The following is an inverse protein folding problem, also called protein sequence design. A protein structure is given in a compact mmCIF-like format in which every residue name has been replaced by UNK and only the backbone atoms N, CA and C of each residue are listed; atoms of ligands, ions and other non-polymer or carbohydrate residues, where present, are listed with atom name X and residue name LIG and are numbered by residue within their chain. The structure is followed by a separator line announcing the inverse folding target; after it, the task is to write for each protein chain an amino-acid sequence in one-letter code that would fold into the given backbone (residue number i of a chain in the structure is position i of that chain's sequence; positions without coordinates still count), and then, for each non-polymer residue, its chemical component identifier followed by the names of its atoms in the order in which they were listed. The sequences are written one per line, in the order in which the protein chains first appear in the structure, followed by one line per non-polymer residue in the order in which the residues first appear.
data_IF_358272273400
#
_entry.id   IF_358272273400
#
_cell.length_a   1.000
_cell.length_b   1.000
_cell.length_c   1.000
_cell.angle_alpha   90.00
_cell.angle_beta   90.00
_cell.angle_gamma   90.00
#
_symmetry.space_group_name_H-M   'P 1'
#
loop_
_entity.id
_entity.type
_entity.pdbx_description
1 polymer ?
#
# COMPACT_ATOMS: atom_id res chain seq x y z
N UNK A 1 1.10 -9.39 -9.85
CA UNK A 1 1.30 -8.46 -8.58
C UNK A 1 2.00 -7.83 -9.22
N UNK A 2 3.28 -7.35 -9.26
CA UNK A 2 3.53 -5.77 -9.66
C UNK A 2 2.54 -5.08 -11.02
N UNK A 3 2.34 -5.54 -11.78
CA UNK A 3 1.99 -4.45 -13.10
C UNK A 3 0.16 -4.78 -12.17
N UNK A 4 -0.37 -5.45 -11.63
CA UNK A 4 -1.66 -4.90 -10.77
C UNK A 4 -1.43 -3.75 -9.67
N UNK A 5 -0.24 -3.90 -8.82
CA UNK A 5 -0.21 -2.90 -7.88
C UNK A 5 0.22 -1.02 -8.89
N UNK A 6 0.87 -1.14 -9.89
CA UNK A 6 1.36 -0.43 -11.00
C UNK A 6 0.17 0.00 -11.83
N UNK A 7 -0.96 -0.71 -12.15
CA UNK A 7 -2.10 -0.54 -12.42
C UNK A 7 -3.55 0.30 -11.82
N UNK A 8 -3.47 -0.17 -10.57
CA UNK A 8 -4.39 0.23 -9.27
C UNK A 8 -3.78 1.69 -9.14
N UNK A 9 -2.40 1.86 -8.84
CA UNK A 9 -1.85 3.25 -8.62
C UNK A 9 -2.06 4.14 -10.13
N UNK A 10 -1.88 3.82 -11.23
CA UNK A 10 -1.98 4.83 -12.43
C UNK A 10 -4.15 4.69 -12.35
N UNK A 11 -4.42 4.22 -11.91
CA UNK A 11 -6.12 4.50 -11.93
C UNK A 11 -6.44 5.27 -10.61
N UNK A 12 -5.63 5.01 -9.43
CA UNK A 12 -5.49 5.73 -8.24
C UNK A 12 -5.23 7.46 -8.78
N UNK A 13 -3.95 7.40 -9.57
CA UNK A 13 -3.23 8.86 -10.16
C UNK A 13 -4.49 9.54 -10.99
N UNK A 14 -5.24 9.05 -11.92
CA UNK A 14 -6.12 9.73 -13.00
C UNK A 14 -7.52 9.90 -11.90
N UNK A 15 -7.84 9.18 -11.11
CA UNK A 15 -8.76 9.55 -10.05
C UNK A 15 -8.72 10.79 -9.61
N UNK A 16 -7.38 10.41 -8.89
CA UNK A 16 -6.70 11.82 -8.04
C UNK A 16 -7.18 13.05 -8.74
N UNK A 17 -6.64 13.28 -10.07
CA UNK A 17 -6.78 14.62 -10.90
C UNK A 17 -7.80 15.13 -11.44
N UNK A 18 -8.55 13.83 -11.44
CA UNK A 18 -9.99 14.11 -11.38
C UNK A 18 -11.05 14.66 -10.62
N UNK A 19 -10.72 14.05 -9.33
CA UNK A 19 -11.33 14.16 -8.08
C UNK A 19 -11.02 15.30 -7.10
N UNK A 20 -10.00 15.03 -6.93
CA UNK A 20 -9.58 15.92 -5.81
C UNK A 20 -9.87 17.65 -6.12
N UNK A 21 -10.11 18.32 -7.29
CA UNK A 21 -10.10 19.42 -8.06
C UNK A 21 -11.45 19.81 -6.85
N UNK A 22 -12.30 18.97 -7.29
CA UNK A 22 -13.70 18.72 -6.86
C UNK A 22 -14.49 18.75 -5.52
N UNK A 23 -13.31 18.30 -4.68
CA UNK A 23 -13.32 18.01 -3.26
C UNK A 23 -13.52 19.56 -2.45
N UNK A 24 -13.54 20.65 -3.53
CA UNK A 24 -13.29 22.28 -2.85
C UNK A 24 -12.33 22.18 -2.04
N UNK A 25 -11.38 21.58 -1.84
CA UNK A 25 -10.24 21.61 -0.35
C UNK A 25 -9.32 23.26 -0.58
N UNK A 26 -9.84 24.10 0.54
CA UNK A 26 -9.67 25.56 1.29
C UNK A 26 -8.76 25.49 1.84
N UNK A 27 -7.63 25.92 1.08
CA UNK A 27 -6.16 25.96 2.33
C UNK A 27 -6.46 27.40 2.22
N UNK A 28 -7.20 27.15 4.06
CA UNK A 28 -7.52 28.15 4.60
C UNK A 28 -5.84 28.33 5.47
N UNK A 29 -4.86 28.67 4.69
CA UNK A 29 -3.89 29.66 5.49
C UNK A 29 -3.81 30.69 6.26
N UNK A 30 -5.17 31.23 6.58
CA UNK A 30 -5.30 32.20 7.30
C UNK A 30 -6.18 31.75 8.30
N UNK A 31 -5.43 31.84 9.51
CA UNK A 31 -6.00 31.90 10.97
C UNK A 31 -5.91 30.33 11.35
N UNK A 32 -4.91 29.42 11.12
CA UNK A 32 -3.93 28.40 12.03
C UNK A 32 -3.69 28.55 13.35
N UNK A 33 -3.74 28.44 14.15
CA UNK A 33 -2.88 28.67 15.06
C UNK A 33 -1.90 28.23 15.05
N UNK A 34 -0.51 28.93 15.39
CA UNK A 34 0.85 28.63 15.26
C UNK A 34 1.18 27.24 16.68
N UNK A 35 1.82 26.51 16.01
CA UNK A 35 2.38 25.15 17.59
C UNK A 35 2.58 25.97 18.33
N UNK A 36 3.07 25.91 19.57
CA UNK A 36 3.96 26.27 20.42
C UNK A 36 5.38 26.24 20.08
N UNK A 37 6.41 26.37 20.78
CA UNK A 37 7.76 26.12 20.48
C UNK A 37 7.92 24.83 21.10
N UNK A 38 9.22 23.91 20.15
CA UNK A 38 8.99 22.39 20.80
C UNK A 38 10.39 22.67 21.97
N UNK A 39 9.89 21.82 22.75
CA UNK A 39 10.62 22.19 24.07
C UNK A 39 12.30 21.90 23.99
N UNK A 40 12.40 20.68 22.90
CA UNK A 40 13.82 19.91 22.59
C UNK A 40 13.27 19.46 21.43
N UNK A 41 14.14 19.37 20.38
CA UNK A 41 14.43 18.93 19.22
C UNK A 41 15.42 17.12 19.13
N UNK A 42 14.95 16.20 19.13
CA UNK A 42 15.92 14.96 18.58
C UNK A 42 15.92 15.08 17.39
N UNK A 43 16.98 15.39 16.67
CA UNK A 43 17.65 14.89 15.55
C UNK A 43 18.53 13.74 15.52
N UNK A 44 18.08 12.85 14.94
CA UNK A 44 18.69 11.52 15.02
C UNK A 44 18.86 11.26 12.89
N UNK A 45 20.37 11.46 12.71
CA UNK A 45 20.60 11.55 11.41
C UNK A 45 20.54 10.63 10.63
N UNK A 46 19.54 9.88 9.77
CA UNK A 46 19.65 8.44 9.11
C UNK A 46 21.33 7.90 8.69
N UNK A 47 21.34 6.63 9.17
CA UNK A 47 22.91 6.40 8.65
C UNK A 47 23.17 6.45 6.82
N UNK A 48 21.73 6.42 5.76
CA UNK A 48 22.10 6.79 4.64
C UNK A 48 20.57 7.32 4.27
N UNK A 49 21.18 7.97 2.99
CA UNK A 49 19.27 8.50 2.77
C UNK A 49 18.54 7.01 2.30
N UNK A 50 17.38 7.24 2.03
CA UNK A 50 16.57 5.64 1.71
C UNK A 50 16.71 5.96 0.41
N UNK A 51 16.59 6.92 -0.76
CA UNK A 51 17.14 6.76 -2.18
C UNK A 51 18.03 5.69 -1.61
N UNK A 52 19.59 5.67 -1.19
CA UNK A 52 20.93 5.16 -1.40
C UNK A 52 20.77 3.90 -0.46
N UNK A 53 19.93 3.99 0.32
CA UNK A 53 19.14 2.68 0.80
C UNK A 53 18.54 1.68 -0.60
N UNK A 54 17.71 2.67 -0.92
CA UNK A 54 16.55 1.41 -1.92
C UNK A 54 17.91 0.95 -3.33
N UNK A 55 18.84 2.39 -3.82
CA UNK A 55 19.53 1.85 -5.01
C UNK A 55 20.46 0.68 -4.09
N UNK A 56 20.96 0.71 -3.32
CA UNK A 56 21.88 -0.15 -2.18
C UNK A 56 21.66 -1.71 -2.26
N UNK A 57 20.05 -2.14 -1.36
CA UNK A 57 19.39 -3.27 -1.57
C UNK A 57 18.97 -3.73 -3.47
N UNK A 58 18.62 -2.92 -4.43
CA UNK A 58 18.27 -3.69 -5.40
C UNK A 58 19.60 -4.24 -5.62
N UNK A 59 20.80 -3.15 -6.06
CA UNK A 59 21.86 -3.85 -6.41
C UNK A 59 22.71 -4.81 -5.79
N UNK A 60 22.65 -5.32 -4.38
CA UNK A 60 23.26 -6.38 -3.61
C UNK A 60 22.01 -7.64 -3.79
N UNK A 61 20.53 -7.05 -3.83
CA UNK A 61 19.98 -8.33 -4.54
C UNK A 61 20.14 -8.78 -5.53
N UNK A 62 20.40 -8.25 -6.72
CA UNK A 62 20.57 -8.41 -7.77
C UNK A 62 22.07 -9.23 -7.58
N UNK A 63 23.43 -8.56 -7.11
CA UNK A 63 24.72 -9.44 -7.47
C UNK A 63 24.58 -10.93 -6.10
N UNK A 64 23.64 -10.74 -5.58
CA UNK A 64 23.65 -11.97 -4.79
C UNK A 64 22.57 -12.95 -5.38
N UNK A 65 21.40 -12.77 -6.12
CA UNK A 65 21.12 -13.71 -7.01
C UNK A 65 22.11 -13.92 -8.74
N UNK A 66 22.85 -13.01 -8.99
CA UNK A 66 24.01 -13.25 -10.38
C UNK A 66 24.85 -14.73 -9.30
N UNK A 67 25.68 -13.85 -8.52
CA UNK A 67 26.56 -14.87 -8.00
C UNK A 67 25.80 -16.10 -7.28
N UNK A 68 24.94 -16.33 -6.98
CA UNK A 68 23.87 -17.56 -6.21
C UNK A 68 24.69 -17.61 -5.37
N UNK A 69 25.51 -16.63 -4.29
CA UNK A 69 25.64 -16.50 -2.81
C UNK A 69 24.63 -17.26 -1.72
N UNK A 70 24.84 -18.26 -2.09
CA UNK A 70 24.14 -19.00 -0.47
C UNK A 70 24.10 -18.45 0.92
N UNK A 71 25.63 -17.75 1.45
CA UNK A 71 25.59 -17.17 2.64
C UNK A 71 24.96 -15.39 2.84
N UNK A 72 25.44 -14.99 1.68
CA UNK A 72 24.58 -13.26 1.54
C UNK A 72 22.99 -13.55 1.38
N UNK A 73 22.54 -14.45 0.88
CA UNK A 73 21.77 -14.97 0.91
C UNK A 73 20.44 -14.94 2.27
N UNK A 74 21.62 -15.73 3.24
CA UNK A 74 20.70 -16.61 4.31
C UNK A 74 20.86 -15.27 5.35
N UNK A 75 22.10 -14.44 5.09
CA UNK A 75 21.89 -13.04 5.59
C UNK A 75 21.37 -11.80 5.51
N UNK A 76 21.02 -11.76 4.15
CA UNK A 76 19.52 -10.74 3.87
C UNK A 76 18.55 -11.21 4.44
N UNK A 77 17.93 -12.59 4.51
CA UNK A 77 16.89 -13.14 5.14
C UNK A 77 17.02 -12.98 6.67
N UNK A 78 17.85 -12.94 7.20
CA UNK A 78 18.36 -13.26 8.81
C UNK A 78 17.66 -11.36 9.10
N UNK A 79 18.56 -10.15 8.34
CA UNK A 79 18.54 -8.75 8.29
C UNK A 79 17.20 -8.68 7.92
N UNK A 80 16.57 -9.24 7.00
CA UNK A 80 14.75 -8.93 6.70
C UNK A 80 14.51 -9.10 8.36
N UNK A 81 14.31 -10.79 8.45
CA UNK A 81 13.65 -10.93 10.05
C UNK A 81 13.83 -10.28 11.42
N UNK A 82 15.12 -9.52 11.59
CA UNK A 82 15.81 -9.03 12.61
C UNK A 82 14.71 -7.40 12.40
N UNK A 83 14.73 -7.14 10.73
CA UNK A 83 14.18 -5.52 10.95
C UNK A 83 12.71 -5.60 10.94
N UNK A 84 11.85 -6.57 10.25
CA UNK A 84 10.70 -6.84 10.88
C UNK A 84 10.33 -7.57 12.53
N UNK A 85 11.08 -7.60 13.01
CA UNK A 85 11.05 -7.75 14.33
C UNK A 85 10.60 -6.66 14.95
N UNK A 86 11.58 -5.53 14.61
CA UNK A 86 11.98 -3.98 15.04
C UNK A 86 10.47 -3.81 14.85
N UNK A 87 10.16 -3.59 13.49
CA UNK A 87 8.91 -2.85 13.17
C UNK A 87 7.77 -3.55 13.69
N UNK A 88 6.96 -5.00 13.85
CA UNK A 88 6.45 -5.50 14.72
C UNK A 88 6.17 -4.77 16.14
N UNK A 89 7.38 -5.02 16.95
CA UNK A 89 7.72 -4.54 18.23
C UNK A 89 7.88 -2.66 18.52
N UNK A 90 8.54 -2.40 17.41
CA UNK A 90 8.91 -0.77 18.08
C UNK A 90 7.83 0.02 17.43
N UNK A 91 8.03 -0.31 15.65
CA UNK A 91 7.36 0.76 15.08
C UNK A 91 5.63 0.83 14.84
N UNK A 92 5.10 -0.12 15.06
CA UNK A 92 3.49 -0.66 14.94
C UNK A 92 2.69 0.00 16.22
N UNK A 93 3.23 -0.62 17.88
CA UNK A 93 3.10 -0.12 18.51
C UNK A 93 2.88 1.70 18.60
N UNK A 94 3.81 2.08 17.82
CA UNK A 94 3.93 3.57 18.25
C UNK A 94 2.81 4.51 17.62
N UNK A 95 2.81 3.60 16.20
CA UNK A 95 1.68 4.18 15.44
C UNK A 95 0.64 5.02 15.86
N UNK A 96 -0.43 4.27 16.61
CA UNK A 96 -1.62 4.81 17.09
C UNK A 96 -1.12 6.31 18.05
N UNK A 97 -0.56 6.00 18.65
CA UNK A 97 0.04 7.62 19.28
C UNK A 97 0.98 8.69 18.57
N UNK A 98 1.10 8.35 17.81
CA UNK A 98 1.45 9.18 16.23
C UNK A 98 0.47 9.44 15.49
N UNK A 99 -0.13 8.93 15.40
CA UNK A 99 -1.48 9.27 14.69
C UNK A 99 -2.31 10.54 15.95
N UNK A 100 -2.42 9.82 16.78
CA UNK A 100 -3.70 10.46 17.93
C UNK A 100 -2.67 11.99 17.98
N UNK A 101 -1.02 12.02 18.30
CA UNK A 101 -0.55 13.09 18.41
C UNK A 101 -0.79 14.14 16.97
N UNK A 102 -1.13 13.74 15.75
CA UNK A 102 -1.24 14.33 14.43
C UNK A 102 -2.30 14.85 14.10
N UNK A 103 -3.67 13.68 15.05
CA UNK A 103 -5.22 14.33 15.13
C UNK A 103 -5.54 15.72 16.44
N UNK A 104 -4.52 15.53 17.52
CA UNK A 104 -4.21 16.72 18.41
C UNK A 104 -3.56 18.09 17.80
N UNK A 105 -2.66 17.71 17.25
CA UNK A 105 -1.97 18.94 16.51
C UNK A 105 -3.02 19.55 15.27
N UNK A 106 -3.81 18.75 14.46
CA UNK A 106 -4.81 19.77 14.02
C UNK A 106 -5.79 20.05 14.35
N UNK A 107 -6.14 19.82 15.67
CA UNK A 107 -7.62 19.72 16.54
C UNK A 107 -6.95 21.89 16.97
N UNK A 108 -5.42 21.51 17.59
CA UNK A 108 -5.19 23.09 18.50
C UNK A 108 -4.73 23.94 17.32
N UNK A 109 -4.57 23.31 16.07
CA UNK A 109 -4.66 24.64 14.91
C UNK A 109 -6.17 24.90 14.44
N UNK A 110 -7.12 24.54 14.77
CA UNK A 110 -8.40 24.68 14.57
C UNK A 110 -8.88 23.81 13.12
N UNK A 111 -7.93 23.34 12.15
CA UNK A 111 -8.07 23.00 11.26
C UNK A 111 -8.51 21.59 11.11
N UNK A 112 -8.90 20.82 12.06
CA UNK A 112 -9.63 19.61 12.09
C UNK A 112 -11.26 19.69 12.02
N UNK A 113 -11.95 20.74 11.85
CA UNK A 113 -13.42 20.52 11.61
C UNK A 113 -12.97 21.10 10.03
N UNK A 114 -12.50 21.78 9.30
CA UNK A 114 -12.09 21.83 7.69
C UNK A 114 -12.02 20.59 7.38
N UNK A 115 -10.63 20.19 7.96
CA UNK A 115 -10.11 19.12 6.98
C UNK A 115 -10.67 17.35 7.41
N UNK A 116 -10.95 17.25 8.44
CA UNK A 116 -12.03 15.72 8.54
C UNK A 116 -12.94 15.26 7.50
N UNK A 117 -14.10 16.55 7.30
CA UNK A 117 -14.98 16.04 6.15
C UNK A 117 -13.77 15.96 4.81
N UNK A 118 -12.64 16.41 4.26
CA UNK A 118 -11.84 15.90 3.21
C UNK A 118 -11.54 14.72 3.32
N UNK A 119 -10.82 14.39 4.65
CA UNK A 119 -10.41 13.10 5.04
C UNK A 119 -11.56 11.89 4.73
N UNK A 120 -12.95 12.12 5.22
CA UNK A 120 -14.04 11.36 5.11
C UNK A 120 -14.36 10.92 3.69
N UNK A 121 -14.22 11.81 2.75
CA UNK A 121 -14.58 12.21 1.49
C UNK A 121 -13.41 10.79 1.19
N UNK A 122 -12.73 11.33 0.92
CA UNK A 122 -11.15 10.66 0.17
C UNK A 122 -11.16 9.02 0.73
N UNK A 123 -11.40 8.88 1.81
CA UNK A 123 -11.74 7.23 2.33
C UNK A 123 -12.85 6.84 2.05
N UNK A 124 -13.82 7.42 1.29
CA UNK A 124 -14.88 6.98 0.69
C UNK A 124 -14.54 6.76 -0.55
N UNK A 125 -14.24 7.55 -1.38
CA UNK A 125 -13.84 7.40 -2.62
C UNK A 125 -12.78 6.83 -2.71
N UNK A 126 -11.74 6.02 -2.35
CA UNK A 126 -10.33 5.31 -1.90
C UNK A 126 -11.59 3.58 -2.23
N UNK A 127 -12.01 3.97 -1.20
CA UNK A 127 -13.18 2.15 -0.93
C UNK A 127 -13.71 1.89 -2.23
N UNK A 128 -14.22 3.26 -2.82
CA UNK A 128 -15.13 2.93 -3.96
C UNK A 128 -13.52 2.24 -5.37
N UNK A 129 -12.86 3.28 -5.15
CA UNK A 129 -11.81 2.38 -6.03
C UNK A 129 -11.00 1.17 -5.86
N UNK A 130 -11.09 0.68 -4.28
CA UNK A 130 -10.93 -0.61 -4.35
C UNK A 130 -11.32 -1.54 -5.30
N UNK A 131 -13.27 -1.46 -5.58
CA UNK A 131 -14.07 -1.93 -5.81
C UNK A 131 -13.96 -2.23 -7.12
N UNK A 132 -14.10 -1.05 -7.89
CA UNK A 132 -13.38 -0.37 -9.35
C UNK A 132 -12.31 -1.33 -9.56
N UNK A 133 -11.12 -1.75 -8.85
CA UNK A 133 -9.71 -2.18 -9.11
C UNK A 133 -10.13 -3.37 -9.30
N UNK A 134 -10.41 -4.05 -8.16
CA UNK A 134 -11.16 -5.35 -7.95
C UNK A 134 -12.15 -5.78 -8.91
N UNK A 135 -13.08 -5.06 -9.71
CA UNK A 135 -13.58 -5.80 -10.81
C UNK A 135 -13.10 -5.60 -12.15
N UNK A 136 -12.09 -4.26 -12.27
CA UNK A 136 -11.27 -4.80 -13.44
C UNK A 136 -9.88 -5.45 -13.53
N UNK A 137 -9.46 -5.94 -12.51
CA UNK A 137 -8.81 -7.07 -12.05
C UNK A 137 -9.70 -8.64 -12.41
N UNK A 138 -10.45 -8.62 -11.86
CA UNK A 138 -11.03 -9.98 -11.80
C UNK A 138 -11.67 -10.27 -13.60
N UNK A 139 -12.27 -8.84 -14.32
CA UNK A 139 -12.87 -8.82 -15.36
C UNK A 139 -11.54 -9.16 -16.26
N UNK A 140 -10.13 -8.60 -16.05
CA UNK A 140 -9.15 -9.09 -16.96
C UNK A 140 -8.35 -10.48 -16.39
N UNK A 141 -8.46 -11.04 -15.04
CA UNK A 141 -8.48 -12.41 -14.88
C UNK A 141 -9.63 -13.63 -15.94
N UNK A 142 -10.86 -13.09 -15.83
CA UNK A 142 -12.01 -13.79 -16.62
C UNK A 142 -11.43 -13.80 -18.32
N UNK A 143 -10.95 -12.75 -19.06
CA UNK A 143 -10.71 -12.81 -19.93
C UNK A 143 -9.43 -13.55 -20.31
N UNK A 144 -8.18 -13.47 -19.61
CA UNK A 144 -6.82 -14.32 -19.85
C UNK A 144 -7.27 -15.89 -19.37
N UNK A 145 -8.25 -15.80 -18.99
CA UNK A 145 -8.23 -17.51 -17.90
C UNK A 145 -9.59 -18.46 -19.25
N UNK A 146 -10.87 -17.32 -19.32
CA UNK A 146 -11.48 -17.69 -20.80
C UNK A 146 -12.95 -18.45 -19.40
N UNK A 147 -12.33 -18.27 -17.74
CA UNK A 147 -13.40 -18.71 -16.39
C UNK A 147 -13.99 -18.19 -16.67
N UNK A 148 -15.39 -17.66 -15.62
CA UNK A 148 -16.06 -17.07 -15.10
C UNK A 148 -15.47 -16.50 -13.32
N UNK A 149 -14.95 -15.10 -13.52
CA UNK A 149 -14.36 -14.94 -12.52
C UNK A 149 -15.11 -14.70 -11.39
N UNK A 150 -16.13 -14.66 -11.25
CA UNK A 150 -17.39 -14.91 -9.83
C UNK A 150 -17.45 -16.22 -9.95
N UNK A 151 -16.87 -17.22 -10.18
CA UNK A 151 -17.16 -18.53 -8.85
C UNK A 151 -15.44 -18.28 -8.13
N UNK A 152 -15.25 -17.37 -8.22
CA UNK A 152 -13.79 -16.89 -7.22
C UNK A 152 -14.38 -16.03 -6.08
N UNK A 153 -14.63 -15.34 -6.78
CA UNK A 153 -14.72 -13.87 -6.04
C UNK A 153 -16.00 -14.33 -4.97
N UNK A 154 -17.24 -15.09 -5.25
CA UNK A 154 -18.01 -15.51 -4.32
C UNK A 154 -17.49 -15.63 -2.90
N UNK A 155 -16.29 -16.42 -2.74
CA UNK A 155 -15.92 -17.16 -2.13
C UNK A 155 -15.16 -16.30 -0.66
N UNK A 156 -14.66 -15.00 -1.32
CA UNK A 156 -13.64 -14.62 -0.47
C UNK A 156 -14.05 -13.51 0.25
N UNK A 157 -15.23 -13.68 0.40
CA UNK A 157 -16.08 -12.75 1.44
C UNK A 157 -15.32 -12.95 2.83
N UNK A 158 -15.30 -14.37 3.30
CA UNK A 158 -14.48 -14.30 4.86
C UNK A 158 -12.98 -14.12 5.28
N UNK A 159 -12.13 -13.63 3.70
CA UNK A 159 -11.01 -13.46 3.56
C UNK A 159 -11.23 -11.56 3.03
N UNK A 160 -12.04 -11.46 3.12
CA UNK A 160 -12.62 -9.83 3.27
C UNK A 160 -12.10 -9.61 4.29
N UNK A 161 -13.24 -9.84 4.71
CA UNK A 161 -13.76 -9.50 6.50
C UNK A 161 -12.44 -9.81 7.57
N UNK A 162 -11.69 -10.23 7.29
CA UNK A 162 -10.60 -11.27 8.23
C UNK A 162 -9.60 -10.38 7.93
N UNK A 163 -9.36 -9.39 6.61
CA UNK A 163 -8.14 -8.78 6.07
C UNK A 163 -8.51 -7.37 6.82
N UNK A 164 -10.04 -6.88 6.95
CA UNK A 164 -10.14 -5.55 7.47
C UNK A 164 -10.37 -5.52 9.30
N UNK A 165 -10.41 -6.82 9.37
CA UNK A 165 -10.05 -6.63 11.22
C UNK A 165 -8.42 -7.22 11.40
N UNK A 166 -7.59 -7.53 10.61
CA UNK A 166 -6.17 -8.24 10.91
C UNK A 166 -5.16 -6.63 10.39
N UNK A 167 -5.94 -5.79 9.24
CA UNK A 167 -4.90 -5.17 8.27
C UNK A 167 -3.74 -6.07 8.00
N UNK A 168 -3.90 -7.05 7.93
CA UNK A 168 -2.60 -7.97 7.45
C UNK A 168 -2.66 -9.34 6.59
N UNK A 169 -2.00 -9.10 5.57
CA UNK A 169 -2.16 -10.03 4.08
C UNK A 169 -1.76 -10.85 4.49
N UNK A 170 -0.60 -11.46 5.89
CA UNK A 170 0.34 -12.56 6.44
C UNK A 170 -1.42 -13.26 7.18
N UNK A 171 -1.52 -13.03 8.35
CA UNK A 171 -2.54 -13.03 9.19
C UNK A 171 -3.91 -13.92 8.62
N UNK A 172 -4.02 -12.87 7.26
CA UNK A 172 -5.15 -13.56 6.53
C UNK A 172 -5.08 -14.85 5.81
N UNK A 173 -3.49 -14.95 5.28
CA UNK A 173 -2.97 -15.77 4.74
C UNK A 173 -4.13 -17.48 4.96
N UNK A 174 -4.13 -18.22 5.82
CA UNK A 174 -4.75 -19.33 6.16
C UNK A 174 -6.35 -19.28 5.49
N UNK A 175 -6.99 -18.06 5.88
CA UNK A 175 -8.63 -17.83 5.52
C UNK A 175 -8.41 -17.58 3.86
N UNK A 176 -7.67 -16.55 3.37
CA UNK A 176 -7.76 -16.54 1.85
C UNK A 176 -7.06 -17.69 1.02
N UNK A 177 -6.28 -18.63 1.51
CA UNK A 177 -6.09 -20.06 1.28
C UNK A 177 -7.23 -21.01 1.06
N UNK A 178 -8.35 -20.93 2.29
CA UNK A 178 -9.22 -21.89 2.14
C UNK A 178 -10.30 -21.07 1.35
N UNK A 179 -10.31 -19.80 1.50
CA UNK A 179 -11.14 -19.34 0.38
C UNK A 179 -11.13 -19.88 -1.02
N UNK A 180 -9.91 -19.83 -1.61
CA UNK A 180 -9.14 -20.16 -2.94
C UNK A 180 -9.51 -21.34 -3.41
N UNK A 181 -9.10 -22.27 -2.36
CA UNK A 181 -9.51 -23.79 -2.62
C UNK A 181 -11.28 -24.28 -3.02
N UNK A 182 -11.70 -22.90 -2.51
CA UNK A 182 -14.01 -23.57 -2.57
C UNK A 182 -14.07 -23.38 -4.03
N UNK A 183 -13.15 -22.92 -4.81
CA UNK A 183 -13.39 -22.20 -5.87
C UNK A 183 -12.81 -23.55 -7.07
N UNK A 184 -13.98 -24.22 -7.93
CA UNK A 184 -13.63 -25.07 -8.72
C UNK A 184 -13.10 -24.59 -10.17
N UNK A 185 -12.59 -23.96 -9.83
CA UNK A 185 -11.96 -23.21 -11.64
C UNK A 185 -10.32 -22.80 -11.17
N UNK A 186 -10.06 -22.54 -9.62
CA UNK A 186 -8.44 -22.93 -9.49
C UNK A 186 -8.05 -24.26 -9.36
N UNK A 187 -6.75 -24.17 -10.02
CA UNK A 187 -5.99 -25.64 -9.51
C UNK A 187 -5.25 -25.62 -7.91
N UNK A 188 -5.23 -26.44 -6.77
CA UNK A 188 -4.95 -26.19 -5.51
C UNK A 188 -3.15 -25.76 -5.56
N UNK A 189 -2.78 -26.99 -6.63
CA UNK A 189 -1.15 -26.92 -6.83
C UNK A 189 -1.01 -24.92 -6.89
N UNK A 190 -1.44 -24.62 -8.00
CA UNK A 190 -1.49 -23.06 -8.47
C UNK A 190 -1.77 -22.19 -7.13
N UNK A 191 -2.66 -22.51 -6.56
CA UNK A 191 -3.00 -21.56 -5.18
C UNK A 191 -2.27 -21.94 -4.05
N UNK A 192 -2.22 -22.84 -3.51
CA UNK A 192 -1.03 -23.30 -2.76
C UNK A 192 0.53 -22.70 -3.01
N UNK A 193 0.78 -22.26 -4.07
CA UNK A 193 1.98 -21.49 -4.62
C UNK A 193 1.64 -19.95 -4.37
N UNK A 194 0.54 -19.59 -5.02
CA UNK A 194 0.07 -18.04 -5.64
C UNK A 194 -0.45 -17.20 -4.76
N UNK A 195 -1.11 -17.92 -3.90
CA UNK A 195 -1.70 -16.95 -2.30
C UNK A 195 -0.94 -16.71 -1.10
N UNK A 196 0.28 -17.81 -0.83
CA UNK A 196 1.15 -17.51 0.16
C UNK A 196 2.34 -16.40 -0.79
N UNK A 197 2.65 -16.37 -1.82
CA UNK A 197 3.36 -15.52 -2.49
C UNK A 197 2.77 -14.29 -2.95
N UNK A 198 1.62 -14.02 -3.48
CA UNK A 198 1.02 -12.66 -3.71
C UNK A 198 0.61 -12.16 -2.18
N UNK A 199 0.31 -13.08 -1.07
CA UNK A 199 0.33 -12.23 0.08
C UNK A 199 1.46 -11.23 0.87
N UNK A 200 2.54 -11.73 0.51
CA UNK A 200 4.09 -10.78 0.23
C UNK A 200 4.29 -10.00 -0.66
N UNK A 201 3.62 -9.80 -1.57
CA UNK A 201 4.06 -9.22 -3.05
C UNK A 201 3.16 -8.24 -3.67
N UNK A 202 1.76 -8.62 -3.61
CA UNK A 202 0.47 -8.51 -4.14
C UNK A 202 -0.10 -7.05 -3.16
N UNK A 203 0.32 -5.94 -3.17
CA UNK A 203 -0.56 -4.48 -2.51
C UNK A 203 -1.12 -3.65 -3.93
N UNK A 204 -2.04 -4.13 -4.47
CA UNK A 204 -2.82 -3.81 -5.37
C UNK A 204 -3.55 -2.20 -4.75
N UNK A 205 -4.22 -2.88 -3.86
CA UNK A 205 -4.99 -1.79 -2.68
C UNK A 205 -4.13 -0.81 -1.88
N UNK A 206 -3.40 -1.24 -1.27
CA UNK A 206 -1.70 0.11 -0.60
C UNK A 206 -1.36 0.76 -1.83
N UNK A 207 -1.55 -0.20 -2.75
CA UNK A 207 -1.06 1.13 -3.94
C UNK A 207 -1.43 2.42 -4.40
N UNK A 208 -2.95 1.73 -4.34
CA UNK A 208 -4.39 2.82 -4.80
C UNK A 208 -4.45 3.45 -3.59
N UNK A 209 -4.12 2.82 -2.47
CA UNK A 209 -4.49 4.16 -1.40
C UNK A 209 -3.27 4.84 -1.22
N UNK A 210 -2.12 4.94 -0.91
CA UNK A 210 -1.04 5.66 -1.30
C UNK A 210 -1.14 6.47 -1.64
N UNK A 211 -1.27 6.20 -3.32
CA UNK A 211 -1.44 7.06 -4.09
C UNK A 211 -1.96 8.20 -3.98
N UNK A 212 -3.27 7.36 -3.91
CA UNK A 212 -4.89 8.66 -3.60
C UNK A 212 -4.28 9.70 -2.66
N UNK A 213 -3.70 9.12 -1.57
CA UNK A 213 -3.34 9.71 0.05
C UNK A 213 -2.31 10.83 -0.53
N UNK A 214 -1.60 10.19 -1.02
CA UNK A 214 -0.13 11.20 -1.03
C UNK A 214 -0.45 13.12 -2.34
N UNK A 215 -1.87 12.55 -2.74
CA UNK A 215 -2.12 13.44 -3.81
C UNK A 215 -3.37 14.64 -3.09
N UNK A 216 -4.14 13.48 -2.47
CA UNK A 216 -4.62 14.71 -1.36
C UNK A 216 -3.93 15.74 -0.70
N UNK A 217 -2.99 14.46 0.29
CA UNK A 217 -1.96 15.44 1.31
C UNK A 217 -1.32 16.69 0.44
N UNK A 218 -0.98 16.11 -0.35
CA UNK A 218 -0.16 17.47 -1.33
C UNK A 218 -0.67 18.41 -1.70
N UNK A 219 -2.34 18.40 -2.41
CA UNK A 219 -3.12 19.24 -2.59
C UNK A 219 -3.89 20.01 -0.94
N UNK A 220 -3.91 19.57 0.14
CA UNK A 220 -3.67 20.09 1.44
C UNK A 220 -3.11 21.21 2.02
N UNK A 221 -1.83 20.83 1.96
CA UNK A 221 -0.69 20.91 2.57
C UNK A 221 0.09 22.10 1.49
N UNK A 222 0.67 21.50 0.22
CA UNK A 222 1.92 22.49 -0.15
C UNK A 222 0.72 22.98 -1.40
N UNK A 223 -0.93 23.12 -1.50
CA UNK A 223 -1.80 23.87 -2.54
C UNK A 223 -1.73 22.97 -3.88
N UNK A 224 -0.73 21.83 -4.14
CA UNK A 224 -1.05 21.99 -5.72
C UNK A 224 -0.79 20.04 -5.66
N UNK A 225 -1.14 19.79 -6.88
CA UNK A 225 -0.85 18.14 -6.83
C UNK A 225 0.54 17.85 -7.51
N UNK A 226 1.40 16.92 -7.48
CA UNK A 226 2.60 16.46 -8.15
C UNK A 226 2.41 16.63 -9.41
N UNK A 227 3.24 17.14 -10.07
CA UNK A 227 3.04 16.63 -12.13
C UNK A 227 2.85 15.32 -12.33
N UNK A 228 2.09 15.48 -13.23
CA UNK A 228 1.94 13.83 -14.00
C UNK A 228 3.10 13.15 -13.93
N UNK A 229 4.19 13.84 -14.53
CA UNK A 229 5.73 12.85 -14.93
C UNK A 229 6.10 12.24 -13.13
N UNK A 230 5.74 12.79 -12.50
CA UNK A 230 6.41 12.96 -10.79
C UNK A 230 5.78 11.63 -10.04
N UNK A 231 4.32 11.58 -10.61
CA UNK A 231 3.14 10.75 -10.14
C UNK A 231 3.15 9.37 -10.97
N UNK A 232 4.31 9.54 -12.52
CA UNK A 232 4.24 8.19 -12.71
C UNK A 232 5.47 7.60 -12.19
N UNK A 233 6.75 8.02 -12.01
CA UNK A 233 8.17 7.99 -11.68
C UNK A 233 7.43 7.15 -9.94
N UNK A 234 6.54 7.91 -9.16
CA UNK A 234 6.07 7.85 -8.03
C UNK A 234 5.50 6.36 -7.87
N UNK A 235 4.64 6.30 -9.23
CA UNK A 235 3.56 4.58 -9.24
C UNK A 235 4.82 3.99 -9.30
N UNK A 236 5.79 3.67 -10.30
CA UNK A 236 6.66 2.76 -11.02
C UNK A 236 7.35 2.30 -9.82
N UNK A 237 7.53 3.19 -8.80
CA UNK A 237 8.90 2.99 -7.82
C UNK A 237 7.98 2.07 -6.89
N UNK A 238 6.72 2.56 -6.36
CA UNK A 238 6.08 2.48 -5.44
C UNK A 238 5.73 0.82 -5.75
N UNK A 239 5.52 0.40 -7.06
CA UNK A 239 5.30 -1.04 -7.39
C UNK A 239 6.78 -2.26 -6.93
N UNK A 240 7.74 -1.23 -7.18
CA UNK A 240 8.36 -1.99 -6.94
C UNK A 240 9.15 -2.13 -4.89
N UNK A 241 8.74 -1.11 -4.54
CA UNK A 241 8.75 -1.24 -2.91
C UNK A 241 7.68 -1.96 -2.60
N UNK A 242 6.57 -1.68 -2.93
CA UNK A 242 5.30 -3.05 -2.75
C UNK A 242 5.91 -4.50 -2.55
N UNK A 243 6.43 -5.14 -3.39
CA UNK A 243 7.38 -6.43 -3.43
C UNK A 243 8.23 -6.40 -1.92
N UNK A 244 8.93 -5.45 -1.45
CA UNK A 244 9.67 -5.61 -0.19
C UNK A 244 8.64 -5.01 0.81
N UNK A 245 7.27 -4.90 0.69
CA UNK A 245 6.55 -4.28 2.04
C UNK A 245 6.66 -5.96 2.83
N UNK A 246 6.06 -5.35 4.18
CA UNK A 246 5.85 -6.35 4.76
C UNK A 246 4.09 -6.61 4.90
N UNK A 247 3.60 -7.57 5.42
CA UNK A 247 2.55 -7.78 5.12
C UNK A 247 1.56 -7.48 6.61
N UNK A 248 2.01 -6.85 7.00
CA UNK A 248 1.51 -6.23 8.22
C UNK A 248 1.01 -4.61 8.39
N UNK A 249 0.09 -4.27 9.37
CA UNK A 249 -0.54 -3.28 9.69
C UNK A 249 0.47 -2.21 9.33
N UNK A 250 0.60 -1.28 8.49
CA UNK A 250 0.91 -0.10 8.26
C UNK A 250 2.35 -0.07 7.10
N UNK A 251 2.67 -1.37 7.04
CA UNK A 251 4.26 -1.62 6.16
C UNK A 251 3.81 -1.34 4.69
N UNK A 252 3.09 -1.68 3.95
CA UNK A 252 3.11 -0.53 3.22
C UNK A 252 3.36 1.00 3.04
N UNK A 253 2.71 1.60 3.79
CA UNK A 253 3.22 2.78 3.46
C UNK A 253 4.49 3.35 4.55
N UNK A 254 5.09 2.67 5.32
CA UNK A 254 6.27 2.76 5.89
C UNK A 254 7.57 2.47 4.90
N UNK A 255 7.10 1.04 4.17
CA UNK A 255 7.88 1.03 3.17
C UNK A 255 8.33 2.00 1.67
N UNK A 256 6.90 2.93 1.62
CA UNK A 256 6.85 3.74 0.52
C UNK A 256 7.45 5.24 0.90
N UNK A 257 7.94 5.48 2.45
CA UNK A 257 7.97 6.85 3.25
C UNK A 257 9.73 7.52 2.05
N UNK A 258 10.27 6.24 1.60
CA UNK A 258 11.61 6.85 1.15
C UNK A 258 10.99 7.64 -0.20
N UNK A 259 9.80 7.09 -1.34
CA UNK A 259 9.56 7.78 -2.43
C UNK A 259 8.80 8.59 -2.13
N UNK A 260 8.24 9.04 -0.93
CA UNK A 260 7.56 10.05 -0.59
C UNK A 260 8.35 11.40 -0.05
N UNK A 261 9.80 11.08 0.26
CA UNK A 261 10.35 11.85 1.04
C UNK A 261 11.19 12.60 -0.33
N UNK A 262 11.77 11.28 -1.25
CA UNK A 262 12.56 11.79 -2.17
C UNK A 262 12.54 12.24 -3.07
N UNK A 263 11.35 11.69 -3.90
CA UNK A 263 10.31 11.69 -5.08
C UNK A 263 9.37 12.82 -5.27
N UNK A 264 8.66 12.59 -3.90
CA UNK A 264 7.73 13.69 -4.12
C UNK A 264 7.64 15.33 -2.81
N UNK A 265 8.85 15.06 -2.82
CA UNK A 265 9.46 15.92 -1.60
C UNK A 265 8.62 16.54 -0.05
N UNK A 266 8.08 15.11 0.46
CA UNK A 266 7.25 15.87 1.34
C UNK A 266 8.12 15.74 2.83
N UNK A 267 7.83 16.78 3.69
CA UNK A 267 8.34 16.81 4.57
C UNK A 267 7.47 16.43 5.96
N UNK A 268 8.08 16.40 7.44
CA UNK A 268 7.67 15.64 8.31
C UNK A 268 6.13 15.72 8.35
N UNK A 269 5.78 16.96 8.08
CA UNK A 269 3.93 17.28 8.27
C UNK A 269 3.10 16.20 7.09
N UNK A 270 4.20 16.57 6.09
CA UNK A 270 3.20 15.66 4.97
C UNK A 270 3.53 14.27 5.25
N UNK A 271 4.81 13.33 5.76
CA UNK A 271 4.65 12.72 6.27
C UNK A 271 3.58 12.31 6.97
N UNK A 272 3.55 12.44 8.11
CA UNK A 272 2.73 12.57 9.34
C UNK A 272 1.24 12.59 9.13
N UNK A 273 0.86 13.89 8.03
CA UNK A 273 -0.60 13.01 7.49
C UNK A 273 -0.93 11.91 6.46
N UNK A 274 0.36 11.69 5.70
CA UNK A 274 0.29 10.70 5.25
C UNK A 274 0.02 9.16 5.79
N UNK A 275 0.21 8.92 6.43
CA UNK A 275 0.63 7.63 7.39
C UNK A 275 -0.66 7.71 8.47
N UNK A 276 -0.90 8.81 8.99
CA UNK A 276 -2.68 9.09 9.73
C UNK A 276 -3.70 8.74 8.82
N UNK A 277 -3.57 9.38 7.54
CA UNK A 277 -4.74 8.45 6.21
C UNK A 277 -4.52 7.50 6.27
N UNK A 278 -3.01 6.84 5.99
CA UNK A 278 -2.99 5.62 5.62
C UNK A 278 -3.51 4.53 6.70
N UNK A 279 -3.17 4.95 7.43
CA UNK A 279 -3.34 4.11 8.77
C UNK A 279 -5.33 3.40 9.04
N UNK A 280 -5.60 5.14 8.47
CA UNK A 280 -7.61 4.65 8.83
C UNK A 280 -8.03 4.38 6.79
N UNK A 281 -7.39 3.64 6.30
CA UNK A 281 -8.05 2.93 5.27
C UNK A 281 -7.35 1.36 5.37
N UNK A 282 -6.19 1.56 5.70
CA UNK A 282 -5.20 0.21 5.70
C UNK A 282 -6.28 -1.04 5.61
N UNK A 283 -6.58 -1.10 6.42
CA UNK A 283 -8.26 -2.65 6.58
C UNK A 283 -8.58 -2.58 5.29
N UNK A 284 -8.61 -1.15 4.72
CA UNK A 284 -9.58 -1.60 3.00
C UNK A 284 -9.02 -2.13 1.98
N UNK A 285 -7.12 -1.33 2.35
CA UNK A 285 -6.06 -1.34 1.12
C UNK A 285 -5.58 -3.13 1.47
N UNK A 286 -5.54 -3.83 2.39
CA UNK A 286 -5.25 -4.99 2.73
C UNK A 286 -6.48 -5.96 2.48
N UNK A 287 -7.74 -5.74 2.60
CA UNK A 287 -9.20 -6.68 2.18
C UNK A 287 -8.81 -6.42 0.42
N UNK A 288 -8.35 -5.55 -0.42
CA UNK A 288 -8.43 -5.23 -1.72
C UNK A 288 -7.31 -6.22 -1.76
N UNK A 289 -5.65 -6.20 -1.44
CA UNK A 289 -4.95 -7.07 -1.98
C UNK A 289 -4.64 -8.40 -1.38
N UNK A 290 -5.75 -8.85 -0.14
CA UNK A 290 -6.21 -10.31 -0.26
C UNK A 290 -6.87 -10.72 -1.44
N UNK A 291 -8.18 -9.84 -1.49
CA UNK A 291 -9.32 -10.47 -2.49
C UNK A 291 -8.93 -10.09 -3.90
N UNK A 292 -7.79 -9.30 -4.31
CA UNK A 292 -7.00 -9.48 -5.65
C UNK A 292 -6.46 -10.52 -5.71
N UNK A 293 -5.81 -11.53 -5.05
CA UNK A 293 -4.87 -12.87 -5.02
C UNK A 293 -5.53 -13.90 -5.97
N UNK A 294 -7.20 -13.34 -5.25
CA UNK A 294 -7.96 -14.66 -6.16
C UNK A 294 -8.16 -14.74 -7.34
N UNK A 295 -8.02 -13.33 -8.34
CA UNK A 295 -7.45 -12.87 -9.61
C UNK A 295 -6.61 -13.10 -10.53
N UNK A 296 -5.05 -13.58 -9.48
CA UNK A 296 -3.66 -13.73 -9.72
C UNK A 296 -3.90 -14.88 -9.80
N UNK A 297 -4.13 -15.83 -9.21
CA UNK A 297 -4.71 -17.38 -8.56
C UNK A 297 -5.17 -17.74 -10.07
N UNK A 298 -6.49 -17.21 -10.53
CA UNK A 298 -7.14 -17.87 -12.14
C UNK A 298 -6.64 -17.36 -13.12
N UNK A 299 -5.94 -16.71 -13.63
CA UNK A 299 -4.85 -15.77 -14.46
C UNK A 299 -4.00 -16.88 -14.28
N UNK A 300 -2.74 -17.38 -13.27
CA UNK A 300 -1.84 -18.53 -13.35
C UNK A 300 -2.34 -20.08 -13.18
N UNK A 301 -3.72 -20.61 -12.94
CA UNK A 301 -4.14 -21.31 -13.25
C UNK A 301 -4.59 -21.67 -14.65
N UNK A 302 -4.90 -20.47 -15.76
CA UNK A 302 -5.68 -20.54 -16.72
C UNK A 302 -3.53 -20.65 -17.97
N UNK A 303 -2.80 -20.04 -17.06
CA UNK A 303 -1.54 -19.95 -18.18
C UNK A 303 -0.65 -21.48 -17.86
N UNK A 304 -0.67 -22.05 -16.66
CA UNK A 304 -0.22 -23.34 -16.27
C UNK A 304 -1.04 -24.32 -16.97
N UNK A 305 -2.92 -24.60 -17.51
CA UNK A 305 -3.46 -25.22 -17.84
C UNK A 305 -2.93 -25.26 -19.47
N UNK A 306 -2.69 -24.16 -19.67
CA UNK A 306 -2.59 -23.44 -21.23
C UNK A 306 -1.11 -24.14 -21.87
N UNK A 307 -0.08 -24.49 -20.93
CA UNK A 307 1.10 -24.69 -20.89
C UNK A 307 1.57 -26.53 -20.69
N UNK A 308 0.56 -26.86 -20.33
CA UNK A 308 0.37 -28.50 -19.33
C UNK A 308 1.28 -28.40 -18.42
N UNK A 309 1.36 -27.32 -18.09
CA UNK A 309 1.91 -27.65 -16.64
C UNK A 309 1.03 -28.43 -15.34
#
# INVERSE_FOLDING_TARGET
SYLSSIGAGFMSTIGGYTIIPKLNIVNNSGGVKELPEMIFKLEIPPVMSVMSALLFSILIGLATAWTKSELTEKLLVEFKDIILAIVNKVVIPIIPIYTASTFATLAYQGSITTQLPIFLKAIVIIIIGHFIWLAVLYLIAGAISGKNPARVFKYYGPAYLTAIGTMSSAATLPVALDCAKKSDVLRDDITDFTIPLCANIHLCGSALTITFVVMTVSQILYGKMPSVSTMVLFVLLLGIFAIGAPGVPGGAVMASLGIVTGVLGFDDAGVALLITLYTLQDSFGTACNVTGDGAIALMLTAIADKKGM
#
